data_IF_934350194275
#
_entry.id   IF_934350194275
#
_cell.length_a   1.000
_cell.length_b   1.000
_cell.length_c   1.000
_cell.angle_alpha   90.00
_cell.angle_beta   90.00
_cell.angle_gamma   90.00
#
_symmetry.space_group_name_H-M   'P 1'
#
loop_
_entity.id
_entity.type
_entity.pdbx_description
1 polymer ?
#
# COMPACT_ATOMS: atom_id res chain seq x y z
N UNK A 1 -0.46 -11.37 48.70
CA UNK A 1 -1.44 -9.74 47.59
C UNK A 1 0.04 -9.57 46.76
N UNK A 2 1.04 -8.75 46.72
CA UNK A 2 2.27 -8.41 46.36
C UNK A 2 2.38 -9.45 45.00
N UNK A 3 2.17 -11.22 45.05
CA UNK A 3 2.53 -11.46 44.01
C UNK A 3 1.74 -11.67 42.40
N UNK A 4 0.33 -11.57 43.03
CA UNK A 4 -0.59 -12.01 42.36
C UNK A 4 -0.54 -10.63 41.32
N UNK A 5 -0.04 -8.63 41.72
CA UNK A 5 0.26 -7.75 41.35
C UNK A 5 1.42 -7.97 40.33
N UNK A 6 2.31 -8.62 40.76
CA UNK A 6 3.74 -8.67 39.80
C UNK A 6 2.89 -9.49 39.06
N UNK A 7 2.31 -10.89 38.63
CA UNK A 7 2.50 -11.92 37.80
C UNK A 7 1.48 -11.11 36.57
N UNK A 8 0.34 -10.11 37.42
CA UNK A 8 -0.33 -9.39 36.39
C UNK A 8 0.22 -8.55 35.30
N UNK A 9 1.19 -7.59 36.19
CA UNK A 9 1.99 -6.20 35.78
C UNK A 9 3.25 -7.25 34.62
N UNK A 10 3.46 -8.23 34.91
CA UNK A 10 4.67 -8.96 33.61
C UNK A 10 3.65 -9.93 32.82
N UNK A 11 2.35 -10.53 32.64
CA UNK A 11 1.82 -10.47 31.60
C UNK A 11 1.20 -9.35 30.57
N UNK A 12 1.10 -8.34 31.18
CA UNK A 12 0.60 -6.81 30.82
C UNK A 12 1.51 -6.43 29.95
N UNK A 13 2.85 -6.23 30.52
CA UNK A 13 4.12 -6.03 30.04
C UNK A 13 4.41 -7.16 28.68
N UNK A 14 4.64 -8.30 28.56
CA UNK A 14 4.55 -9.17 27.59
C UNK A 14 3.43 -8.95 26.51
N UNK A 15 2.36 -8.66 26.68
CA UNK A 15 1.08 -8.77 25.83
C UNK A 15 1.55 -7.38 25.26
N UNK A 16 1.43 -5.96 25.74
CA UNK A 16 1.94 -4.73 25.15
C UNK A 16 3.02 -5.10 24.74
N UNK A 17 4.55 -5.68 24.67
CA UNK A 17 5.51 -5.88 23.34
C UNK A 17 5.36 -6.67 22.32
N UNK A 18 4.56 -7.61 22.77
CA UNK A 18 4.06 -8.50 21.41
C UNK A 18 3.20 -7.59 20.38
N UNK A 19 1.69 -6.91 20.93
CA UNK A 19 1.42 -6.07 20.35
C UNK A 19 1.94 -4.61 19.85
N UNK A 20 3.01 -4.18 20.41
CA UNK A 20 3.78 -3.24 19.80
C UNK A 20 4.79 -3.70 18.41
N UNK A 21 5.20 -4.81 19.10
CA UNK A 21 6.06 -5.97 17.71
C UNK A 21 5.01 -5.96 16.28
N UNK A 22 4.08 -6.38 16.73
CA UNK A 22 2.79 -6.65 15.35
C UNK A 22 2.34 -5.73 14.95
N UNK A 23 2.35 -4.06 15.36
CA UNK A 23 1.87 -2.74 14.98
C UNK A 23 3.42 -2.80 14.23
N UNK A 24 4.53 -2.43 14.35
CA UNK A 24 5.89 -2.04 13.85
C UNK A 24 5.85 -3.50 12.22
N UNK A 25 5.17 -4.36 12.47
CA UNK A 25 5.70 -5.51 11.69
C UNK A 25 4.72 -5.08 10.33
N UNK A 26 2.94 -4.79 10.64
CA UNK A 26 2.32 -4.12 9.69
C UNK A 26 2.18 -3.24 9.16
N UNK A 27 2.80 -1.71 9.89
CA UNK A 27 3.04 -0.71 9.22
C UNK A 27 4.42 -0.71 8.88
N UNK A 28 5.48 -1.50 8.53
CA UNK A 28 6.54 -2.02 7.79
C UNK A 28 5.79 -2.77 6.38
N UNK A 29 5.14 -3.20 6.51
CA UNK A 29 4.21 -4.54 5.35
C UNK A 29 3.51 -3.35 4.27
N UNK A 30 2.79 -2.19 5.10
CA UNK A 30 2.29 -1.29 4.64
C UNK A 30 2.98 -0.38 4.01
N UNK A 31 4.39 0.15 4.44
CA UNK A 31 5.06 0.64 3.68
C UNK A 31 6.05 -0.07 2.52
N UNK A 32 6.36 -1.15 2.53
CA UNK A 32 6.62 -1.99 1.59
C UNK A 32 5.46 -1.89 0.52
N UNK A 33 4.03 -2.03 0.87
CA UNK A 33 3.50 -2.46 -0.39
C UNK A 33 3.21 -1.17 -1.17
N UNK A 34 3.39 0.45 -0.53
CA UNK A 34 3.10 1.44 -1.48
C UNK A 34 4.14 1.58 -2.22
N UNK A 35 5.47 1.02 -2.57
CA UNK A 35 6.81 0.65 -3.41
C UNK A 35 6.04 -0.10 -4.68
N UNK A 36 5.67 -1.00 -4.70
CA UNK A 36 4.75 -2.13 -5.66
C UNK A 36 4.46 -1.29 -6.86
N UNK A 37 3.22 -0.49 -6.66
CA UNK A 37 3.52 0.31 -7.65
C UNK A 37 3.79 0.88 -8.92
N UNK A 38 5.10 1.37 -8.02
CA UNK A 38 6.23 2.42 -8.45
C UNK A 38 6.92 1.53 -9.13
N UNK A 39 7.17 0.51 -8.58
CA UNK A 39 7.97 -0.60 -9.40
C UNK A 39 7.53 -1.17 -10.50
N UNK A 40 6.67 -1.72 -10.04
CA UNK A 40 5.40 -1.79 -11.34
C UNK A 40 5.51 -1.21 -12.81
N UNK A 41 4.76 0.50 -11.80
CA UNK A 41 4.84 1.37 -13.21
C UNK A 41 6.29 1.34 -13.91
N UNK A 42 7.44 1.48 -13.49
CA UNK A 42 8.76 1.37 -14.12
C UNK A 42 9.23 0.47 -14.99
N UNK A 43 8.71 -0.96 -14.84
CA UNK A 43 8.95 -2.11 -15.44
C UNK A 43 8.12 -1.90 -16.59
N UNK A 44 6.92 -1.47 -16.38
CA UNK A 44 6.35 -1.38 -17.64
C UNK A 44 6.90 -0.64 -18.76
N UNK A 45 7.45 0.95 -18.25
CA UNK A 45 7.57 1.73 -18.75
C UNK A 45 8.75 0.78 -19.50
N UNK A 46 9.90 0.34 -19.00
CA UNK A 46 11.46 -0.45 -19.54
C UNK A 46 10.76 -1.29 -20.45
N UNK A 47 9.68 -1.85 -20.48
CA UNK A 47 9.41 -2.98 -21.15
C UNK A 47 9.66 -2.74 -22.95
N UNK A 48 10.28 -3.74 -23.65
CA UNK A 48 10.51 -3.56 -25.14
C UNK A 48 9.20 -4.14 -26.12
N UNK A 49 8.35 -3.21 -26.05
CA UNK A 49 7.44 -3.76 -26.45
C UNK A 49 7.39 -3.47 -28.16
N UNK A 50 6.80 -4.15 -28.70
CA UNK A 50 6.82 -4.25 -30.61
C UNK A 50 5.34 -4.92 -30.97
N UNK A 51 4.98 -3.45 -31.67
CA UNK A 51 3.93 -3.65 -32.65
C UNK A 51 4.24 -3.43 -34.05
N UNK A 52 3.78 -4.42 -34.57
CA UNK A 52 4.09 -4.39 -36.07
C UNK A 52 5.62 -4.44 -36.65
N UNK A 53 6.23 -5.08 -35.73
CA UNK A 53 7.69 -5.04 -36.06
C UNK A 53 8.70 -3.65 -35.62
N UNK A 54 7.84 -2.62 -35.05
CA UNK A 54 8.18 -1.21 -34.47
C UNK A 54 8.73 -1.75 -33.16
N UNK A 55 9.20 -1.03 -32.31
CA UNK A 55 9.50 -0.35 -31.17
C UNK A 55 8.45 0.40 -30.61
N UNK A 56 7.63 -0.06 -29.53
CA UNK A 56 6.55 1.25 -28.89
C UNK A 56 6.76 1.18 -27.57
N UNK A 57 7.17 1.65 -26.69
CA UNK A 57 6.83 2.56 -25.18
C UNK A 57 5.14 2.75 -24.78
N UNK A 58 5.29 2.07 -24.16
CA UNK A 58 3.98 1.97 -23.22
C UNK A 58 4.26 2.38 -21.87
N UNK A 59 2.95 3.01 -21.44
CA UNK A 59 3.39 3.44 -20.13
C UNK A 59 2.16 3.21 -19.02
N UNK A 60 1.78 3.17 -17.89
CA UNK A 60 0.72 3.08 -17.01
C UNK A 60 0.37 3.82 -16.14
N UNK A 61 -0.62 4.16 -15.63
CA UNK A 61 -0.66 5.07 -14.96
C UNK A 61 -1.86 4.42 -13.65
N UNK A 62 -1.54 4.36 -12.31
CA UNK A 62 -1.97 3.60 -11.05
C UNK A 62 -2.21 4.58 -10.63
N UNK A 63 -3.45 4.36 -9.62
CA UNK A 63 -4.36 4.70 -8.51
C UNK A 63 -4.43 3.80 -7.28
N UNK A 64 -4.03 4.25 -6.56
CA UNK A 64 -4.00 3.13 -4.85
C UNK A 64 -4.83 4.02 -3.95
N UNK A 65 -5.52 3.11 -3.33
CA UNK A 65 -5.84 4.00 -1.78
C UNK A 65 -5.97 2.21 -0.80
N UNK A 66 -5.35 2.81 0.04
CA UNK A 66 -5.81 1.57 1.58
C UNK A 66 -7.50 1.84 1.70
N UNK A 67 -7.74 1.08 2.33
CA UNK A 67 -8.92 0.66 3.39
C UNK A 67 -9.17 1.22 4.59
N UNK A 68 -10.24 1.65 5.11
CA UNK A 68 -10.63 2.68 5.85
C UNK A 68 -11.27 1.66 6.54
N UNK A 69 -11.17 1.89 8.48
CA UNK A 69 -12.37 0.88 9.28
C UNK A 69 -13.48 1.29 8.55
N UNK A 70 -14.52 0.31 8.42
CA UNK A 70 -15.68 0.27 8.29
C UNK A 70 -16.13 0.82 6.54
N UNK A 71 -15.35 1.07 5.74
CA UNK A 71 -15.49 1.20 4.33
C UNK A 71 -16.11 -0.23 3.53
N UNK A 72 -16.89 0.04 2.97
CA UNK A 72 -17.13 -0.81 1.99
C UNK A 72 -16.01 -0.76 0.82
N UNK A 73 -16.42 -2.47 0.11
CA UNK A 73 -15.24 -2.47 -1.01
C UNK A 73 -15.59 -1.10 -2.79
N UNK A 74 -16.47 -1.09 -2.64
CA UNK A 74 -16.66 0.15 -3.87
C UNK A 74 -16.76 1.33 -3.53
N UNK A 75 -16.62 1.61 -2.27
CA UNK A 75 -15.79 2.91 -1.52
C UNK A 75 -14.11 2.84 -1.95
N UNK A 76 -13.90 2.13 -1.54
CA UNK A 76 -12.47 1.67 -1.70
C UNK A 76 -11.76 2.02 -3.28
N UNK A 77 -12.39 1.43 -4.24
CA UNK A 77 -12.39 1.45 -5.52
C UNK A 77 -13.03 2.42 -6.13
N UNK A 78 -13.92 3.41 -5.50
CA UNK A 78 -14.37 4.65 -6.22
C UNK A 78 -13.15 5.63 -5.70
N UNK A 79 -12.43 5.34 -4.71
CA UNK A 79 -11.12 6.54 -4.38
C UNK A 79 -10.14 6.19 -5.05
N UNK A 80 -9.70 4.61 -5.43
CA UNK A 80 -8.48 4.45 -6.28
C UNK A 80 -8.50 4.86 -7.75
N UNK A 81 -10.17 4.82 -8.21
CA UNK A 81 -10.53 5.35 -9.97
C UNK A 81 -9.86 6.97 -9.74
N UNK A 82 -10.96 7.03 -8.59
CA UNK A 82 -10.28 8.93 -8.59
C UNK A 82 -9.02 9.00 -8.49
N UNK A 83 -7.98 8.54 -7.66
CA UNK A 83 -6.42 8.73 -7.99
C UNK A 83 -5.86 8.39 -9.20
N UNK A 84 -6.77 7.38 -9.53
CA UNK A 84 -6.44 6.86 -11.27
C UNK A 84 -6.45 7.90 -11.93
N UNK A 85 -7.35 8.61 -12.17
CA UNK A 85 -7.86 9.90 -13.01
C UNK A 85 -7.21 10.91 -12.57
N UNK A 86 -6.40 11.43 -11.32
CA UNK A 86 -5.69 12.09 -10.81
C UNK A 86 -4.29 12.37 -11.85
N UNK A 87 -3.98 10.69 -11.54
CA UNK A 87 -2.79 10.20 -12.63
C UNK A 87 -2.42 10.89 -13.83
N UNK A 88 -4.03 10.42 -14.56
CA UNK A 88 -3.88 10.63 -15.50
C UNK A 88 -4.13 11.71 -16.31
N UNK A 89 -4.49 12.70 -15.29
CA UNK A 89 -5.35 14.15 -15.60
C UNK A 89 -4.08 15.14 -15.22
N UNK A 90 -2.94 14.71 -14.63
CA UNK A 90 -1.81 15.77 -14.18
C UNK A 90 -0.31 14.78 -14.62
N UNK A 91 -0.44 14.73 -15.68
CA UNK A 91 0.83 13.87 -16.93
C UNK A 91 0.94 12.27 -17.14
N UNK A 92 -0.11 11.40 -16.79
CA UNK A 92 0.06 10.09 -16.85
C UNK A 92 1.21 9.34 -16.28
N UNK A 93 1.91 8.09 -16.90
CA UNK A 93 2.98 7.84 -16.00
C UNK A 93 3.09 7.86 -14.53
N UNK A 94 2.54 7.77 -13.51
CA UNK A 94 2.74 7.63 -12.45
C UNK A 94 1.94 6.83 -11.35
N UNK A 95 2.05 7.13 -10.30
CA UNK A 95 1.11 6.57 -9.49
C UNK A 95 0.64 7.86 -7.94
N UNK A 96 -0.81 7.82 -7.90
CA UNK A 96 -1.75 8.60 -7.34
C UNK A 96 -2.15 7.74 -6.27
N UNK A 97 -2.25 8.25 -5.08
CA UNK A 97 -2.82 7.88 -3.95
C UNK A 97 -4.23 8.75 -3.45
N UNK A 98 -5.22 8.09 -2.87
CA UNK A 98 -6.24 8.56 -2.13
C UNK A 98 -6.76 8.47 -0.86
#
# INVERSE_FOLDING_TARGET
>A
MDDHQHERDRREHDMASRLQGLAERVASMEQEALGYPQTLRAAIEACPFHFKGERVVITTSIGISAFRSGERSDQVLKRADEALYRAKADGRNRVEQA
#
